data_IF_466341284377
#
_entry.id   IF_466341284377
#
_cell.length_a   1.000
_cell.length_b   1.000
_cell.length_c   1.000
_cell.angle_alpha   90.00
_cell.angle_beta   90.00
_cell.angle_gamma   90.00
#
_symmetry.space_group_name_H-M   'P 1'
#
loop_
_entity.id
_entity.type
_entity.pdbx_description
1 polymer ?
#
# COMPACT_ATOMS: atom_id res chain seq x y z
N UNK A 1 -79.20 -9.14 -35.71
CA UNK A 1 -77.67 -9.92 -35.87
C UNK A 1 -76.65 -9.64 -35.46
N UNK A 2 -76.51 -9.52 -33.69
CA UNK A 2 -74.99 -10.16 -33.58
C UNK A 2 -74.13 -10.33 -33.84
N UNK A 3 -73.12 -9.53 -33.25
CA UNK A 3 -71.56 -9.87 -32.55
C UNK A 3 -70.70 -8.79 -33.76
N UNK A 4 -69.77 -8.08 -32.73
CA UNK A 4 -69.04 -8.63 -32.33
C UNK A 4 -67.86 -7.74 -31.74
N UNK A 5 -67.53 -7.85 -30.58
CA UNK A 5 -66.70 -7.30 -29.20
C UNK A 5 -65.19 -7.35 -29.83
N UNK A 6 -64.60 -6.42 -30.20
CA UNK A 6 -62.94 -6.79 -30.21
C UNK A 6 -62.33 -5.44 -28.99
N UNK A 7 -62.35 -6.08 -27.95
CA UNK A 7 -61.22 -5.62 -27.22
C UNK A 7 -59.96 -5.47 -27.36
N UNK A 8 -58.97 -4.70 -28.02
CA UNK A 8 -57.41 -4.45 -28.46
C UNK A 8 -56.75 -3.92 -26.90
N UNK A 9 -56.37 -5.20 -26.08
CA UNK A 9 -55.50 -4.53 -25.15
C UNK A 9 -54.57 -3.82 -25.81
N UNK A 10 -53.90 -2.81 -25.46
CA UNK A 10 -53.14 -2.22 -25.57
C UNK A 10 -51.76 -2.39 -24.81
N UNK A 11 -50.96 -3.87 -24.70
CA UNK A 11 -49.95 -4.10 -23.68
C UNK A 11 -48.58 -2.98 -23.75
N UNK A 12 -48.61 -2.51 -22.54
CA UNK A 12 -47.54 -1.50 -22.01
C UNK A 12 -46.48 -2.69 -21.91
N UNK A 13 -45.46 -2.79 -23.05
CA UNK A 13 -43.93 -2.99 -23.06
C UNK A 13 -42.84 -1.72 -22.07
N UNK A 14 -43.18 -2.01 -21.06
CA UNK A 14 -41.94 -1.35 -20.39
C UNK A 14 -40.60 -2.30 -20.26
N UNK A 15 -39.63 -2.31 -20.90
CA UNK A 15 -38.13 -2.63 -21.02
C UNK A 15 -37.48 -1.90 -20.04
N UNK A 16 -37.53 -2.69 -18.31
CA UNK A 16 -36.94 -2.76 -17.33
C UNK A 16 -35.30 -2.91 -18.10
N UNK A 17 -34.46 -2.01 -18.61
CA UNK A 17 -32.96 -2.80 -18.85
C UNK A 17 -32.55 -2.36 -16.96
N UNK A 18 -32.38 -3.76 -16.54
CA UNK A 18 -31.85 -3.84 -15.39
C UNK A 18 -29.96 -3.16 -15.49
N UNK A 19 -29.33 -2.04 -15.39
CA UNK A 19 -28.16 -1.65 -15.31
C UNK A 19 -27.80 -2.72 -14.40
N UNK A 20 -27.63 -4.32 -14.29
CA UNK A 20 -26.53 -4.62 -13.15
C UNK A 20 -24.89 -3.80 -13.24
N UNK A 21 -25.14 -2.67 -12.28
CA UNK A 21 -23.86 -2.55 -12.18
C UNK A 21 -23.06 -3.67 -10.96
N UNK A 22 -22.04 -4.30 -11.88
CA UNK A 22 -21.37 -5.10 -11.13
C UNK A 22 -20.58 -4.58 -10.58
N UNK A 23 -20.91 -4.54 -8.88
CA UNK A 23 -20.09 -4.26 -8.39
C UNK A 23 -18.77 -5.41 -8.02
N UNK A 24 -17.99 -5.03 -8.93
CA UNK A 24 -16.45 -6.14 -8.59
C UNK A 24 -16.66 -6.17 -7.22
N UNK A 25 -16.64 -8.06 -6.60
CA UNK A 25 -16.08 -8.47 -5.21
C UNK A 25 -14.47 -8.15 -5.95
N UNK A 26 -14.46 -7.85 -4.30
CA UNK A 26 -13.03 -7.34 -3.92
C UNK A 26 -11.98 -8.62 -3.98
N UNK A 27 -11.27 -8.69 -5.46
CA UNK A 27 -10.48 -9.42 -5.84
C UNK A 27 -9.33 -8.30 -5.38
N UNK A 28 -8.72 -8.59 -4.38
CA UNK A 28 -7.55 -7.90 -3.33
C UNK A 28 -6.54 -8.36 -4.34
N UNK A 29 -5.93 -7.64 -5.18
CA UNK A 29 -4.73 -8.17 -6.13
C UNK A 29 -3.43 -7.57 -5.68
N UNK A 30 -3.93 -6.49 -4.46
CA UNK A 30 -3.26 -5.07 -3.75
C UNK A 30 -2.92 -5.72 -1.89
N UNK A 31 -1.98 -4.93 -2.02
CA UNK A 31 -1.75 -5.06 0.50
C UNK A 31 -1.39 -3.48 0.21
N UNK A 32 -2.05 -3.21 1.61
CA UNK A 32 -1.72 -2.02 2.34
C UNK A 32 -0.33 -2.01 3.29
N UNK A 33 0.19 -1.19 2.94
CA UNK A 33 1.26 -0.80 3.94
C UNK A 33 1.48 0.37 4.72
N UNK A 34 1.78 0.50 5.54
CA UNK A 34 1.98 1.66 6.50
C UNK A 34 3.74 1.49 6.77
N UNK A 35 4.33 2.76 6.52
CA UNK A 35 5.61 2.68 6.62
C UNK A 35 5.83 4.03 8.06
N UNK A 36 6.60 3.88 9.02
CA UNK A 36 6.94 4.82 9.65
C UNK A 36 8.63 4.80 10.17
N UNK A 37 8.80 6.06 9.74
CA UNK A 37 10.43 6.57 10.36
C UNK A 37 9.97 6.69 11.92
N UNK A 38 10.93 5.76 12.37
CA UNK A 38 11.15 5.90 14.08
C UNK A 38 12.70 6.69 14.42
N UNK A 39 13.45 6.45 13.51
CA UNK A 39 14.63 6.68 13.69
C UNK A 39 15.08 8.35 14.14
N UNK A 40 15.30 8.79 14.74
CA UNK A 40 16.20 9.90 14.87
C UNK A 40 17.55 10.22 14.85
N UNK A 41 18.22 11.10 13.78
CA UNK A 41 19.95 10.97 13.26
C UNK A 41 20.72 11.27 14.42
N UNK A 42 20.38 11.74 15.38
CA UNK A 42 21.31 12.04 16.65
C UNK A 42 21.94 10.97 17.37
N UNK A 43 21.42 9.96 17.35
CA UNK A 43 22.09 8.88 17.97
C UNK A 43 23.18 8.09 16.83
N UNK A 44 22.74 8.50 15.28
CA UNK A 44 24.22 7.97 14.39
C UNK A 44 24.98 9.49 14.27
N UNK A 45 25.18 10.20 14.86
CA UNK A 45 25.89 11.45 14.45
C UNK A 45 25.35 12.69 13.44
N UNK A 46 24.17 12.20 13.01
CA UNK A 46 23.16 12.88 11.95
C UNK A 46 22.14 13.75 12.25
N UNK A 47 21.81 14.38 11.36
CA UNK A 47 20.98 15.70 11.91
C UNK A 47 19.62 14.86 12.73
N UNK A 48 18.33 15.38 13.37
CA UNK A 48 17.48 14.80 14.19
C UNK A 48 16.33 14.49 12.68
N UNK A 49 16.51 15.56 11.80
CA UNK A 49 15.40 14.89 10.54
C UNK A 49 15.82 14.01 10.11
N UNK A 50 17.39 13.54 10.15
CA UNK A 50 17.49 12.17 9.53
C UNK A 50 16.52 11.79 8.05
N UNK A 51 17.13 12.60 7.22
CA UNK A 51 16.33 12.19 5.64
C UNK A 51 16.62 10.48 5.17
N UNK A 52 15.57 9.89 5.00
CA UNK A 52 15.72 9.17 4.16
C UNK A 52 15.15 8.89 2.75
N UNK A 53 15.96 7.62 1.69
CA UNK A 53 14.99 7.20 0.98
C UNK A 53 14.57 6.10 0.55
N UNK A 54 13.50 5.85 0.57
CA UNK A 54 13.06 4.75 0.29
C UNK A 54 12.98 3.99 -1.09
N UNK A 55 13.43 2.98 -1.16
CA UNK A 55 13.95 2.43 -2.31
C UNK A 55 13.13 0.57 -2.25
N UNK A 56 12.54 0.51 -3.46
CA UNK A 56 11.27 -0.83 -3.22
C UNK A 56 11.84 -0.92 -4.77
N UNK A 57 12.47 -2.37 -4.77
CA UNK A 57 12.52 -2.96 -6.18
C UNK A 57 13.51 -2.28 -7.03
N UNK A 58 14.84 -1.49 -6.40
CA UNK A 58 15.58 -0.71 -6.91
C UNK A 58 14.76 0.37 -7.70
N UNK A 59 13.99 1.22 -7.62
CA UNK A 59 13.20 2.14 -7.58
C UNK A 59 12.94 2.90 -5.93
N UNK A 60 13.26 3.88 -6.31
CA UNK A 60 13.01 5.01 -5.35
C UNK A 60 11.53 5.85 -5.58
N UNK A 61 11.07 5.45 -4.07
CA UNK A 61 9.54 5.18 -4.13
C UNK A 61 9.14 6.73 -3.02
N UNK A 62 9.68 7.09 -2.55
CA UNK A 62 9.46 8.60 -1.11
C UNK A 62 11.02 8.71 -0.99
N UNK A 63 11.72 10.31 -1.31
CA UNK A 63 12.37 11.27 -1.25
C UNK A 63 12.23 11.65 0.36
N UNK A 64 13.15 12.25 0.91
CA UNK A 64 13.02 12.67 2.10
C UNK A 64 12.03 12.48 3.22
N UNK A 65 12.37 11.33 3.42
CA UNK A 65 11.17 10.95 4.75
C UNK A 65 12.63 10.75 5.63
N UNK A 66 11.70 12.10 6.87
CA UNK A 66 12.00 13.12 7.85
C UNK A 66 11.41 11.93 8.88
N UNK A 67 12.34 12.16 10.05
CA UNK A 67 12.01 11.61 11.62
C UNK A 67 10.55 11.55 12.33
N UNK A 68 9.75 10.84 12.26
CA UNK A 68 8.26 10.83 12.79
C UNK A 68 7.32 10.82 11.86
N UNK A 69 7.98 10.59 10.46
CA UNK A 69 6.94 10.59 9.17
C UNK A 69 6.13 8.84 9.63
N UNK A 70 5.06 9.10 9.08
CA UNK A 70 4.14 7.94 8.34
C UNK A 70 3.74 8.18 6.64
N UNK A 71 4.32 7.06 5.89
CA UNK A 71 3.63 6.92 4.76
C UNK A 71 2.73 5.68 4.70
N UNK A 72 1.49 6.11 3.76
CA UNK A 72 0.50 4.73 3.25
C UNK A 72 0.56 4.36 1.44
N UNK A 73 0.21 3.26 1.44
CA UNK A 73 0.22 2.88 -0.02
C UNK A 73 -0.31 1.87 -0.17
N UNK A 74 -0.94 1.27 -1.23
CA UNK A 74 -1.41 0.58 -1.74
C UNK A 74 -0.76 -0.12 -3.06
N UNK A 75 0.05 -1.01 -2.70
CA UNK A 75 0.34 -1.79 -3.83
C UNK A 75 0.24 -3.50 -4.31
N UNK A 76 0.84 -3.48 -5.46
CA UNK A 76 0.21 -5.26 -5.81
C UNK A 76 1.05 -6.12 -5.40
N UNK A 77 0.48 -7.30 -4.70
CA UNK A 77 0.69 -8.70 -4.33
C UNK A 77 2.35 -8.87 -5.21
N UNK A 78 3.01 -9.39 -4.54
CA UNK A 78 4.27 -9.33 -5.51
C UNK A 78 5.94 -9.88 -4.34
N UNK A 79 6.51 -9.65 -4.89
CA UNK A 79 8.07 -9.78 -4.01
C UNK A 79 8.58 -8.57 -4.32
N UNK A 80 8.92 -8.42 -2.85
CA UNK A 80 9.73 -6.44 -2.16
C UNK A 80 10.67 -6.70 -2.04
N UNK A 81 11.60 -6.14 -2.89
CA UNK A 81 13.08 -5.56 -2.04
C UNK A 81 13.06 -4.17 -1.43
N UNK A 82 13.21 -4.06 0.00
CA UNK A 82 13.35 -2.65 0.20
C UNK A 82 14.39 -2.18 0.77
N UNK A 83 14.81 -1.04 0.56
CA UNK A 83 16.08 -0.43 0.79
C UNK A 83 16.12 0.99 1.10
N UNK A 84 16.89 1.21 2.34
CA UNK A 84 16.93 2.59 2.97
C UNK A 84 18.10 3.35 2.16
N UNK A 85 18.53 4.18 1.93
CA UNK A 85 19.06 5.19 1.93
C UNK A 85 19.23 6.51 2.43
N UNK A 86 20.39 6.87 2.74
CA UNK A 86 20.66 8.16 3.85
C UNK A 86 21.74 8.65 3.47
N UNK A 87 21.10 10.23 3.23
CA UNK A 87 21.55 11.36 2.60
C UNK A 87 22.53 11.97 3.37
N UNK A 88 22.44 11.70 4.75
CA UNK A 88 23.09 12.27 5.79
C UNK A 88 24.23 10.90 6.07
N UNK A 89 24.69 10.17 5.81
CA UNK A 89 25.58 9.08 6.10
C UNK A 89 25.71 8.52 4.28
N UNK A 90 25.36 9.17 3.40
CA UNK A 90 25.57 9.10 2.20
C UNK A 90 26.04 7.52 1.30
N UNK A 91 25.39 6.93 2.04
CA UNK A 91 25.52 5.13 1.46
C UNK A 91 23.65 4.81 1.87
N UNK A 92 23.44 3.19 1.68
CA UNK A 92 22.61 2.81 1.86
C UNK A 92 22.79 1.73 3.05
N UNK A 93 21.44 1.99 4.14
CA UNK A 93 21.83 0.69 5.39
C UNK A 93 21.33 -0.45 5.53
N UNK A 94 22.40 -1.27 5.46
CA UNK A 94 22.49 -3.06 5.64
C UNK A 94 21.40 -3.07 6.10
N UNK A 95 21.35 -2.79 7.46
CA UNK A 95 20.70 -3.39 8.45
C UNK A 95 19.37 -3.45 8.49
N UNK A 96 19.02 -2.01 7.16
CA UNK A 96 17.54 -1.50 7.51
C UNK A 96 17.51 -2.04 5.61
N UNK A 97 17.56 -3.42 5.37
CA UNK A 97 17.07 -3.95 4.19
C UNK A 97 16.07 -5.31 4.11
N UNK A 98 15.30 -5.36 3.53
CA UNK A 98 14.08 -6.30 3.29
C UNK A 98 14.08 -6.93 2.21
N UNK A 99 15.19 -8.61 2.13
CA UNK A 99 15.34 -9.10 1.23
C UNK A 99 14.19 -10.08 0.42
N UNK A 100 13.72 -9.81 -0.48
CA UNK A 100 12.57 -10.56 -1.54
C UNK A 100 11.50 -10.82 -0.70
N UNK A 101 11.02 -10.13 0.22
CA UNK A 101 9.36 -11.00 1.22
C UNK A 101 8.38 -10.70 -0.05
N UNK A 102 8.22 -12.39 0.04
CA UNK A 102 6.86 -11.99 -0.60
C UNK A 102 5.60 -11.80 -0.25
N UNK A 103 4.80 -10.70 -0.12
CA UNK A 103 3.87 -10.20 0.09
C UNK A 103 2.30 -10.76 -0.36
N UNK A 104 1.42 -11.31 -0.11
CA UNK A 104 0.16 -11.42 -0.27
C UNK A 104 -0.45 -10.45 -0.66
N UNK A 105 -1.77 -10.36 -1.04
CA UNK A 105 -2.60 -9.35 -1.73
C UNK A 105 -3.65 -9.59 -0.35
N UNK A 106 -4.52 -9.01 -0.13
CA UNK A 106 -5.46 -8.59 1.17
C UNK A 106 -4.87 -8.97 2.47
N UNK A 107 -3.53 -8.02 2.47
CA UNK A 107 -2.98 -7.84 3.80
C UNK A 107 -2.63 -6.60 4.43
N UNK A 108 -2.70 -6.55 5.58
CA UNK A 108 -2.14 -5.31 5.90
C UNK A 108 -0.54 -5.22 6.08
N UNK A 109 0.51 -4.17 5.78
CA UNK A 109 1.97 -4.48 6.18
C UNK A 109 2.33 -3.31 7.20
N UNK A 110 2.64 -3.75 7.94
CA UNK A 110 3.52 -2.55 9.12
C UNK A 110 4.72 -2.69 9.15
N UNK A 111 5.54 -1.22 8.36
CA UNK A 111 6.97 -1.13 8.61
C UNK A 111 7.39 -0.11 9.44
N UNK A 112 8.28 -0.87 10.56
CA UNK A 112 9.09 0.45 11.18
C UNK A 112 10.25 0.53 11.32
N UNK A 113 10.79 1.09 11.25
CA UNK A 113 12.30 1.70 10.77
C UNK A 113 12.60 2.06 12.25
N UNK A 114 13.16 1.67 13.13
CA UNK A 114 13.59 2.05 14.86
C UNK A 114 15.07 1.36 15.13
N UNK A 115 15.68 1.79 16.30
CA UNK A 115 16.49 1.42 16.82
C UNK A 115 16.34 -0.09 17.72
N UNK A 116 17.09 -1.38 17.56
CA UNK A 116 17.54 -2.37 18.05
C UNK A 116 17.37 -2.13 19.69
N UNK A 117 17.70 -3.45 20.67
CA UNK A 117 17.75 -3.25 21.61
C UNK A 117 19.92 -2.64 21.67
N UNK A 118 20.62 -2.91 20.65
CA UNK A 118 21.82 -2.82 20.92
C UNK A 118 21.77 -1.54 20.02
N UNK A 119 21.24 -0.86 19.52
CA UNK A 119 21.07 0.40 18.84
C UNK A 119 21.20 0.41 17.52
N UNK A 120 20.95 -0.43 16.67
CA UNK A 120 21.44 -0.59 15.12
C UNK A 120 20.10 -0.13 15.19
N UNK A 121 20.23 0.31 13.77
CA UNK A 121 19.03 0.47 12.46
C UNK A 121 18.33 -0.68 12.20
N UNK A 122 16.97 -1.07 12.80
CA UNK A 122 16.18 -1.84 12.12
C UNK A 122 14.92 -1.53 11.28
N UNK A 123 14.81 -2.57 10.45
CA UNK A 123 13.28 -2.47 10.18
C UNK A 123 12.04 -3.48 11.12
N UNK A 124 11.54 -3.56 11.67
CA UNK A 124 10.34 -3.97 11.61
C UNK A 124 9.02 -4.24 11.37
N UNK A 125 8.72 -5.35 10.61
CA UNK A 125 7.82 -5.67 9.62
C UNK A 125 6.91 -6.49 10.18
N UNK A 126 5.41 -6.39 10.26
CA UNK A 126 4.57 -6.61 10.89
C UNK A 126 3.19 -7.20 10.17
N UNK A 127 2.61 -8.24 9.28
CA UNK A 127 1.55 -8.66 9.14
C UNK A 127 0.31 -8.82 9.82
N UNK A 128 -0.89 -8.60 9.35
CA UNK A 128 -1.94 -8.23 10.43
C UNK A 128 -3.16 -8.76 9.27
#
# INVERSE_FOLDING_TARGET
MIRRIAFLFLAVSMVLVLAVSVVSADSHDTFDVSIYHGINGRSLGASKAFPVDIWVNDVEVFSDVEFGKRLEASLPAGTYTIEIYSDDLGAFVDSMKIESAKIPAGVDVDIHAKFSAEKTPILKVKIK
#
